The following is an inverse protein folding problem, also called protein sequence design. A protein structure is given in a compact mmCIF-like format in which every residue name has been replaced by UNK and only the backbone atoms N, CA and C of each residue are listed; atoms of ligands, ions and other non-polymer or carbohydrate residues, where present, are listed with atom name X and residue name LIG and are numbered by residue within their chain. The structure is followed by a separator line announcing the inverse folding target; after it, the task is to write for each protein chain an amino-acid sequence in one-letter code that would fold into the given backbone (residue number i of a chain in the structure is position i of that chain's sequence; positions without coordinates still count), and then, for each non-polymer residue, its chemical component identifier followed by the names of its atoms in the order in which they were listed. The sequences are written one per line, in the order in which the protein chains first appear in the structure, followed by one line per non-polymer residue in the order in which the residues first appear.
data_IF_593901398694
#
_entry.id   IF_593901398694
#
_cell.length_a   1.000
_cell.length_b   1.000
_cell.length_c   1.000
_cell.angle_alpha   90.00
_cell.angle_beta   90.00
_cell.angle_gamma   90.00
#
_symmetry.space_group_name_H-M   'P 1'
#
loop_
_entity.id
_entity.type
_entity.pdbx_description
1 polymer ?
#
# COMPACT_ATOMS: atom_id res chain seq x y z
N UNK A 1 6.84 12.00 -4.11
CA UNK A 1 7.30 10.24 -4.50
C UNK A 1 5.58 9.75 -3.77
N UNK A 2 5.49 8.24 -4.43
CA UNK A 2 4.52 7.11 -4.25
C UNK A 2 4.81 6.12 -3.88
N UNK A 3 5.17 5.70 -2.60
CA UNK A 3 5.72 4.25 -2.62
C UNK A 3 4.60 3.32 -1.61
N UNK A 4 4.46 1.87 -1.51
CA UNK A 4 3.33 1.55 -0.44
C UNK A 4 3.95 1.07 0.80
N UNK A 5 3.47 1.26 1.93
CA UNK A 5 3.37 1.06 3.10
C UNK A 5 3.90 -0.48 3.13
N UNK A 6 3.36 -1.33 2.48
CA UNK A 6 3.45 -2.59 2.54
C UNK A 6 4.84 -3.33 2.14
N UNK A 7 5.60 -2.67 1.09
CA UNK A 7 6.61 -2.20 0.60
C UNK A 7 8.32 -1.79 2.36
N UNK A 8 7.31 -0.54 2.13
CA UNK A 8 8.25 -0.09 3.43
C UNK A 8 8.57 -1.18 5.34
N UNK A 9 7.35 -1.95 5.31
CA UNK A 9 6.98 -2.60 6.23
C UNK A 9 7.97 -3.98 5.91
N UNK A 10 7.92 -4.35 4.43
CA UNK A 10 8.90 -5.56 4.66
C UNK A 10 10.21 -5.22 4.78
N UNK A 11 10.62 -3.84 5.60
CA UNK A 11 12.22 -3.94 5.99
C UNK A 11 12.37 -3.54 7.26
N UNK A 12 10.86 -2.64 7.66
CA UNK A 12 10.97 -2.25 8.88
C UNK A 12 9.36 -2.06 9.47
N UNK A 13 8.92 -2.62 10.42
CA UNK A 13 7.63 -3.26 11.00
C UNK A 13 7.06 -3.02 12.09
N UNK A 14 7.20 -1.45 12.73
CA UNK A 14 7.02 -1.10 13.77
C UNK A 14 5.64 -1.37 14.40
N UNK A 15 5.54 -1.57 15.47
CA UNK A 15 4.00 -1.96 16.26
C UNK A 15 3.28 -0.08 15.68
N UNK A 16 3.04 0.51 14.37
CA UNK A 16 2.18 1.65 14.62
C UNK A 16 1.52 1.51 13.59
N UNK A 17 -0.11 2.42 13.77
CA UNK A 17 -0.94 2.29 12.26
C UNK A 17 0.01 3.07 11.22
N UNK A 18 -1.01 2.83 10.29
CA UNK A 18 -0.65 3.77 9.26
C UNK A 18 -0.40 5.41 9.35
N UNK A 19 -1.28 5.78 10.29
CA UNK A 19 -1.37 7.25 10.42
C UNK A 19 -0.51 7.69 11.36
N UNK A 20 0.34 6.78 12.73
CA UNK A 20 1.54 7.23 13.36
C UNK A 20 2.68 6.93 12.75
N UNK A 21 2.77 5.75 12.02
CA UNK A 21 3.78 5.67 10.74
C UNK A 21 4.28 7.15 10.18
N UNK A 22 2.91 7.13 9.34
CA UNK A 22 2.93 8.64 8.69
C UNK A 22 3.37 9.90 9.54
N UNK A 23 2.88 10.15 10.45
CA UNK A 23 3.42 11.14 11.22
C UNK A 23 4.90 11.41 11.77
N UNK A 24 5.33 10.07 12.24
CA UNK A 24 6.52 9.87 12.43
C UNK A 24 7.65 10.29 11.21
N UNK A 25 6.95 9.76 10.45
CA UNK A 25 8.16 10.61 8.95
C UNK A 25 8.28 11.63 8.81
N UNK A 26 7.20 12.22 8.98
CA UNK A 26 6.89 13.93 9.09
C UNK A 26 8.07 14.89 9.97
N UNK A 27 7.42 13.78 11.21
CA UNK A 27 8.22 14.26 12.62
C UNK A 27 10.07 13.90 12.21
N UNK A 28 10.62 13.06 11.11
CA UNK A 28 11.86 12.94 11.09
C UNK A 28 12.24 13.79 9.26
N UNK A 29 11.36 14.63 9.58
CA UNK A 29 11.48 15.79 8.49
C UNK A 29 11.20 15.27 6.52
N UNK A 30 10.46 13.50 6.56
CA UNK A 30 9.72 14.10 5.37
C UNK A 30 8.61 14.09 5.18
N UNK A 31 8.39 14.81 4.09
CA UNK A 31 7.32 15.87 3.81
C UNK A 31 6.20 14.16 3.46
N UNK A 32 4.56 13.91 3.97
CA UNK A 32 4.13 13.00 4.04
C UNK A 32 2.55 14.25 3.22
N UNK A 33 2.37 14.39 1.70
CA UNK A 33 1.31 14.97 1.28
C UNK A 33 -0.02 14.14 1.16
N UNK A 34 -0.09 12.72 0.97
CA UNK A 34 -1.18 11.47 1.45
C UNK A 34 -0.77 10.39 1.83
N UNK A 35 -2.13 10.12 2.45
CA UNK A 35 -1.93 9.00 2.71
C UNK A 35 -3.39 8.03 2.46
N UNK A 36 -3.22 6.82 1.27
CA UNK A 36 -4.76 6.65 0.63
C UNK A 36 -4.40 4.91 0.39
N UNK A 37 -5.46 4.30 0.37
CA UNK A 37 -5.97 3.35 0.36
C UNK A 37 -5.35 3.18 -1.61
N UNK A 38 -4.55 1.82 -1.77
CA UNK A 38 -4.27 1.31 -3.47
C UNK A 38 -5.54 1.21 -3.98
N UNK A 39 -6.26 0.50 -3.31
CA UNK A 39 -7.87 0.71 -4.46
C UNK A 39 -8.98 0.91 -3.18
N UNK A 40 -10.05 0.82 -4.17
CA UNK A 40 -11.34 0.52 -3.27
C UNK A 40 -11.34 -0.82 -2.37
N UNK A 41 -12.55 -0.83 -1.81
CA UNK A 41 -12.93 -2.24 -1.39
C UNK A 41 -13.58 -2.96 -2.53
N UNK A 42 -12.94 -3.97 -2.79
CA UNK A 42 -13.53 -5.07 -4.17
C UNK A 42 -13.83 -6.54 -3.71
N UNK A 43 -14.98 -6.84 -4.20
CA UNK A 43 -15.50 -8.33 -3.56
C UNK A 43 -15.73 -9.19 -4.85
N UNK A 44 -15.64 -10.75 -4.64
CA UNK A 44 -15.73 -11.51 -5.85
C UNK A 44 -14.78 -12.01 -7.03
N UNK A 45 -13.61 -11.02 -6.66
CA UNK A 45 -12.28 -10.77 -7.62
C UNK A 45 -11.85 -12.42 -7.29
N UNK A 46 -11.72 -13.15 -8.21
CA UNK A 46 -11.04 -14.39 -8.39
C UNK A 46 -9.51 -14.17 -9.51
N UNK A 47 -8.12 -15.23 -9.02
CA UNK A 47 -6.99 -15.63 -9.52
C UNK A 47 -7.99 -16.52 -10.85
N UNK A 48 -7.84 -16.23 -11.91
CA UNK A 48 -8.03 -17.63 -12.87
C UNK A 48 -6.32 -17.85 -14.62
N UNK A 49 -6.99 -18.69 -14.54
CA UNK A 49 -5.60 -19.18 -15.55
C UNK A 49 -6.78 -19.00 -16.97
N UNK A 50 -6.20 -18.31 -17.98
CA UNK A 50 -6.56 -18.61 -19.67
C UNK A 50 -6.12 -19.95 -20.22
N UNK A 51 -7.13 -20.59 -20.72
CA UNK A 51 -7.00 -21.70 -21.03
C UNK A 51 -6.63 -21.88 -22.29
N UNK A 52 -7.71 -21.31 -23.14
CA UNK A 52 -7.50 -20.41 -24.68
C UNK A 52 -7.64 -19.43 -24.88
N UNK A 53 -7.79 -18.56 -26.26
CA UNK A 53 -8.27 -17.44 -26.82
C UNK A 53 -8.58 -17.66 -28.33
N UNK A 54 -9.60 -17.35 -28.79
CA UNK A 54 -9.65 -17.01 -30.09
C UNK A 54 -10.19 -15.75 -30.69
N UNK A 55 -9.57 -15.43 -32.11
CA UNK A 55 -9.74 -14.60 -32.18
C UNK A 55 -11.20 -13.57 -32.38
#
# INVERSE_FOLDING_TARGET
MRFSENWLREWVNPALTSEELGAQLTMAGLELDALESAAPPFSGVVVARILSAEP
#
